data_IF_441111013496
#
_entry.id   IF_441111013496
#
_cell.length_a   1.000
_cell.length_b   1.000
_cell.length_c   1.000
_cell.angle_alpha   90.00
_cell.angle_beta   90.00
_cell.angle_gamma   90.00
#
_symmetry.space_group_name_H-M   'P 1'
#
loop_
_entity.id
_entity.type
_entity.pdbx_description
1 polymer ?
#
# COMPACT_ATOMS: atom_id res chain seq x y z
N UNK A 1 30.27 45.51 -9.35
CA UNK A 1 29.33 45.65 -9.09
C UNK A 1 28.39 45.09 -7.99
N UNK A 2 27.43 45.17 -6.92
CA UNK A 2 27.10 44.78 -5.47
C UNK A 2 25.62 45.28 -5.52
N UNK A 3 25.19 43.88 -5.45
CA UNK A 3 23.85 44.19 -5.31
C UNK A 3 23.64 43.74 -4.05
N UNK A 4 22.34 43.88 -3.03
CA UNK A 4 21.98 43.60 -1.70
C UNK A 4 20.89 42.91 -1.81
N UNK A 5 21.33 41.65 -1.77
CA UNK A 5 19.43 41.14 -1.96
C UNK A 5 18.66 40.89 -0.28
N UNK A 6 17.54 40.58 -0.03
CA UNK A 6 16.87 40.54 1.09
C UNK A 6 15.79 39.54 0.48
N UNK A 7 16.21 38.09 1.20
CA UNK A 7 15.02 36.73 0.76
C UNK A 7 13.79 37.27 1.73
N UNK A 8 12.62 37.55 1.16
CA UNK A 8 10.95 37.88 2.10
C UNK A 8 10.30 36.28 2.10
N UNK A 9 9.30 36.45 2.94
CA UNK A 9 8.34 35.47 3.19
C UNK A 9 7.83 34.84 2.07
N UNK A 10 7.90 32.73 1.85
CA UNK A 10 7.30 32.70 0.62
C UNK A 10 6.11 32.61 0.53
N UNK A 11 5.19 33.07 -0.81
CA UNK A 11 4.17 33.11 -0.92
C UNK A 11 3.75 31.95 -1.61
N UNK A 12 2.66 31.05 -1.08
CA UNK A 12 1.98 29.71 -1.44
C UNK A 12 0.44 30.18 -2.55
N UNK A 13 0.20 29.34 -3.84
CA UNK A 13 -0.27 29.23 -4.49
C UNK A 13 -0.91 28.03 -4.51
N UNK A 14 -2.04 27.82 -4.55
CA UNK A 14 -2.52 26.08 -4.97
C UNK A 14 -3.39 26.27 -6.21
N UNK A 15 -3.18 25.15 -7.38
CA UNK A 15 -3.22 25.14 -8.45
C UNK A 15 -4.36 23.80 -8.42
N UNK A 16 -5.82 24.19 -8.52
CA UNK A 16 -6.19 22.51 -8.38
C UNK A 16 -6.30 21.58 -9.69
N UNK A 17 -5.92 20.46 -9.75
CA UNK A 17 -6.23 19.47 -10.91
C UNK A 17 -5.43 18.58 -10.99
N UNK A 18 -3.80 18.51 -10.40
CA UNK A 18 -3.15 17.77 -10.49
C UNK A 18 -2.86 16.68 -9.84
N UNK A 19 -3.21 15.28 -9.90
CA UNK A 19 -3.36 13.80 -9.11
C UNK A 19 -2.88 13.41 -9.77
N UNK A 20 -1.48 12.44 -8.72
CA UNK A 20 -0.58 11.46 -9.59
C UNK A 20 -1.15 10.16 -8.68
N UNK A 21 -1.44 8.95 -9.77
CA UNK A 21 -2.19 7.59 -9.45
C UNK A 21 -0.68 6.58 -9.29
N UNK A 22 -0.67 5.80 -8.35
CA UNK A 22 -0.05 5.12 -8.68
C UNK A 22 -0.36 3.59 -7.96
N UNK A 23 0.10 2.50 -9.20
CA UNK A 23 -0.22 1.50 -9.03
C UNK A 23 0.75 0.08 -7.91
N UNK A 24 0.41 -0.33 -7.02
CA UNK A 24 0.98 -0.56 -6.25
C UNK A 24 0.87 -2.20 -6.17
N UNK A 25 2.65 -2.94 -6.49
CA UNK A 25 1.84 -4.39 -6.16
C UNK A 25 2.75 -5.04 -4.39
N UNK A 26 1.92 -5.58 -3.91
CA UNK A 26 2.65 -6.03 -2.55
C UNK A 26 2.68 -7.47 -3.14
N UNK A 27 3.86 -8.25 -3.06
CA UNK A 27 3.62 -9.62 -3.20
C UNK A 27 3.76 -10.40 -1.39
N UNK A 28 2.91 -11.51 -1.25
CA UNK A 28 2.85 -12.03 -0.34
C UNK A 28 3.34 -13.38 -0.27
N UNK A 29 4.17 -13.76 1.16
CA UNK A 29 4.33 -15.24 1.41
C UNK A 29 3.40 -15.59 2.40
N UNK A 30 2.76 -16.43 2.19
CA UNK A 30 1.18 -16.88 2.91
C UNK A 30 1.76 -18.55 3.21
N UNK A 31 1.79 -18.70 4.87
CA UNK A 31 2.06 -19.85 5.25
C UNK A 31 0.16 -20.76 6.01
N UNK A 32 -0.01 -21.60 5.02
CA UNK A 32 -1.36 -21.47 5.33
C UNK A 32 -1.56 -23.12 5.52
N UNK A 33 -2.34 -23.11 7.07
CA UNK A 33 -2.42 -24.39 7.48
C UNK A 33 -4.01 -24.83 7.08
N UNK A 34 -4.13 -26.18 6.84
CA UNK A 34 -5.35 -26.55 6.21
C UNK A 34 -5.34 -28.22 7.05
N UNK A 35 -7.31 -27.71 7.78
CA UNK A 35 -7.15 -29.49 8.31
C UNK A 35 -8.31 -30.35 7.64
N UNK A 36 -7.37 -31.22 7.34
CA UNK A 36 -7.74 -31.90 6.43
C UNK A 36 -8.47 -33.70 6.88
N UNK A 37 -9.41 -33.65 8.07
CA UNK A 37 -10.03 -34.06 9.03
C UNK A 37 -8.87 -35.36 9.22
N UNK A 38 -8.29 -35.97 8.73
CA UNK A 38 -7.63 -36.72 9.41
C UNK A 38 -5.73 -36.50 9.69
N UNK A 39 -5.68 -35.20 9.37
CA UNK A 39 -4.54 -34.60 9.57
C UNK A 39 -4.34 -33.36 8.85
N UNK A 40 -3.64 -32.41 9.62
CA UNK A 40 -3.16 -30.85 9.39
C UNK A 40 -2.39 -30.84 8.68
N UNK A 41 -2.21 -30.19 6.92
CA UNK A 41 -1.46 -30.02 6.60
C UNK A 41 -0.65 -28.71 6.10
N UNK A 42 0.46 -28.36 6.16
CA UNK A 42 1.08 -26.96 5.70
C UNK A 42 1.19 -26.39 4.59
N UNK A 43 1.06 -25.71 3.54
CA UNK A 43 1.69 -24.72 2.48
C UNK A 43 2.66 -23.41 2.45
N UNK A 44 3.14 -23.36 1.65
CA UNK A 44 3.48 -22.42 1.19
C UNK A 44 3.24 -21.56 0.37
N UNK A 45 2.40 -20.78 -0.54
CA UNK A 45 1.54 -20.16 -1.23
C UNK A 45 2.09 -18.68 -1.00
N UNK A 46 2.02 -18.23 -2.35
CA UNK A 46 2.76 -16.83 -2.95
C UNK A 46 1.17 -16.62 -3.02
N UNK A 47 1.32 -14.79 -2.71
CA UNK A 47 -0.23 -14.11 -3.51
C UNK A 47 0.52 -12.62 -3.57
N UNK A 48 -0.44 -11.81 -4.26
CA UNK A 48 -0.02 -10.47 -4.47
C UNK A 48 -1.29 -9.63 -4.13
N UNK A 49 -0.83 -8.74 -4.01
CA UNK A 49 -1.79 -7.56 -3.84
C UNK A 49 -2.22 -6.33 -4.46
N UNK A 50 -2.93 -6.03 -5.60
CA UNK A 50 -2.93 -4.56 -6.10
C UNK A 50 -3.34 -3.69 -5.45
N UNK A 51 -2.69 -2.46 -5.08
CA UNK A 51 -3.16 -1.62 -4.13
C UNK A 51 -3.22 -0.44 -5.16
N UNK A 52 -4.37 0.58 -5.27
CA UNK A 52 -3.79 2.70 -5.59
C UNK A 52 -3.85 3.21 -4.80
N UNK A 53 -2.51 4.12 -4.96
CA UNK A 53 -2.17 5.21 -4.07
C UNK A 53 -2.86 6.41 -5.06
N UNK A 54 -3.23 7.72 -4.48
CA UNK A 54 -3.44 8.59 -5.20
C UNK A 54 -2.69 9.82 -4.57
N UNK A 55 -1.54 10.59 -5.00
CA UNK A 55 -1.22 11.77 -4.40
C UNK A 55 -1.62 13.02 -4.82
N UNK A 56 -2.06 13.73 -3.87
CA UNK A 56 -2.68 14.95 -4.20
C UNK A 56 -2.17 16.09 -3.45
N UNK A 57 -2.29 17.34 -3.39
CA UNK A 57 -1.60 18.61 -2.76
C UNK A 57 -3.30 19.03 -2.19
N UNK A 58 -2.66 18.87 -0.61
CA UNK A 58 -3.77 19.68 0.46
C UNK A 58 -3.01 21.08 1.03
N UNK A 59 -4.51 21.36 1.69
CA UNK A 59 -4.11 22.52 2.14
C UNK A 59 -3.02 22.46 3.32
N UNK A 60 -2.09 23.39 3.92
CA UNK A 60 -1.50 24.68 3.58
C UNK A 60 -0.94 24.11 2.45
N UNK A 61 0.56 23.64 2.99
CA UNK A 61 0.92 23.12 1.65
C UNK A 61 1.46 21.20 2.06
N UNK A 62 0.61 20.21 1.55
CA UNK A 62 0.48 19.41 2.46
C UNK A 62 0.60 18.03 0.67
N UNK A 63 1.27 17.37 0.81
CA UNK A 63 1.10 16.27 -0.19
C UNK A 63 0.37 14.93 0.64
N UNK A 64 -0.73 14.75 0.50
CA UNK A 64 -1.53 13.34 0.69
C UNK A 64 -1.75 12.42 -0.07
N UNK A 65 -1.26 11.12 0.45
CA UNK A 65 -0.99 9.72 -0.51
C UNK A 65 -2.16 9.04 -0.03
N UNK A 66 -3.48 9.25 -0.77
CA UNK A 66 -4.72 8.39 -0.53
C UNK A 66 -4.34 7.27 -0.58
N UNK A 67 -4.24 5.66 0.12
CA UNK A 67 -4.24 4.74 -0.28
C UNK A 67 -5.91 3.98 -0.22
N UNK A 68 -6.42 3.36 -0.74
CA UNK A 68 -7.63 2.92 -0.49
C UNK A 68 -7.64 1.37 -0.13
N UNK A 69 -8.40 0.92 1.01
CA UNK A 69 -8.43 -0.83 1.31
C UNK A 69 -8.54 -1.25 -0.27
N UNK A 70 -7.76 -2.29 0.33
CA UNK A 70 -8.21 -3.56 -0.98
C UNK A 70 -9.20 -4.26 -0.93
N UNK A 71 -10.26 -5.16 -1.53
CA UNK A 71 -11.08 -5.81 -1.93
C UNK A 71 -10.50 -6.78 -2.22
N UNK A 72 -12.12 -8.04 -2.05
CA UNK A 72 -11.03 -9.30 -2.39
C UNK A 72 -10.78 -9.63 -3.93
N UNK A 73 -10.92 -8.95 -4.43
CA UNK A 73 -10.16 -8.68 -6.21
C UNK A 73 -9.23 -8.37 -6.34
N UNK A 74 -8.67 -7.57 -5.45
CA UNK A 74 -7.62 -6.77 -5.85
C UNK A 74 -6.27 -8.27 -5.20
N UNK A 75 -6.85 -9.20 -4.73
CA UNK A 75 -5.82 -10.26 -4.21
C UNK A 75 -5.73 -11.06 -4.92
N UNK A 76 -4.68 -11.69 -6.18
CA UNK A 76 -4.20 -12.86 -6.16
C UNK A 76 -3.39 -14.15 -5.24
N UNK A 77 -3.87 -15.17 -5.71
CA UNK A 77 -2.97 -16.36 -4.75
C UNK A 77 -2.74 -16.98 -5.76
N UNK A 78 -1.37 -17.33 -5.34
CA UNK A 78 -0.77 -18.08 -6.40
C UNK A 78 -0.69 -19.65 -6.11
N UNK A 79 -1.58 -20.34 -6.55
CA UNK A 79 -0.96 -21.82 -5.68
C UNK A 79 -0.17 -22.76 -7.20
N UNK A 80 1.09 -22.25 -6.61
CA UNK A 80 2.02 -22.96 -7.98
C UNK A 80 2.19 -24.57 -7.41
N UNK A 81 1.93 -25.66 -8.32
CA UNK A 81 1.95 -27.12 -8.49
C UNK A 81 3.30 -27.91 -8.29
N UNK A 82 4.14 -26.74 -8.05
CA UNK A 82 6.02 -27.17 -7.66
C UNK A 82 6.20 -28.18 -5.97
N UNK A 83 4.63 -27.06 -4.70
CA UNK A 83 5.16 -27.66 -3.81
C UNK A 83 3.41 -28.51 -3.30
N UNK A 84 2.70 -28.94 -4.43
CA UNK A 84 1.35 -29.48 -4.06
C UNK A 84 1.34 -30.65 -4.81
N UNK A 85 0.79 -31.78 -4.19
CA UNK A 85 0.28 -32.93 -5.40
C UNK A 85 -0.90 -32.64 -5.75
N UNK A 86 -1.00 -32.89 -7.01
CA UNK A 86 -2.25 -32.96 -7.66
C UNK A 86 -3.54 -32.77 -7.20
N UNK A 87 -4.31 -33.66 -6.34
CA UNK A 87 -5.16 -34.18 -5.27
C UNK A 87 -5.42 -32.69 -4.71
N UNK A 88 -4.28 -32.35 -3.94
CA UNK A 88 -4.54 -31.36 -3.05
C UNK A 88 -5.02 -29.78 -3.55
N UNK A 89 -5.01 -29.62 -4.95
CA UNK A 89 -4.77 -28.57 -5.91
C UNK A 89 -6.32 -28.33 -5.82
N UNK A 90 -6.73 -29.50 -5.93
CA UNK A 90 -8.38 -29.29 -5.96
C UNK A 90 -9.00 -29.01 -4.97
N UNK A 91 -8.19 -29.10 -4.01
CA UNK A 91 -8.78 -28.40 -2.68
C UNK A 91 -8.27 -26.43 -2.68
N UNK A 92 -7.20 -26.49 -3.12
CA UNK A 92 -6.80 -25.33 -2.69
C UNK A 92 -7.76 -24.47 -3.49
N UNK A 93 -7.92 -24.55 -4.58
CA UNK A 93 -8.63 -24.29 -5.99
C UNK A 93 -10.27 -23.86 -5.57
N UNK A 94 -11.01 -24.42 -4.09
CA UNK A 94 -12.10 -24.99 -3.54
C UNK A 94 -11.92 -23.19 -2.56
N UNK A 95 -10.88 -23.53 -2.06
CA UNK A 95 -10.63 -22.34 -0.66
C UNK A 95 -9.98 -20.79 -1.17
N UNK A 96 -9.26 -20.38 -2.90
CA UNK A 96 -9.19 -19.23 -2.92
C UNK A 96 -9.79 -17.92 -3.03
N UNK A 97 -11.02 -17.81 -2.60
CA UNK A 97 -12.32 -16.95 -2.35
C UNK A 97 -11.91 -16.78 -0.86
N UNK A 98 -12.18 -17.80 -0.23
CA UNK A 98 -11.86 -17.99 1.80
C UNK A 98 -10.44 -17.18 2.08
N UNK A 99 -9.43 -17.55 1.33
CA UNK A 99 -7.71 -17.01 1.30
C UNK A 99 -7.60 -15.34 0.88
N UNK A 100 -8.38 -15.31 -0.14
CA UNK A 100 -8.32 -13.75 -0.71
C UNK A 100 -9.18 -12.75 0.30
N UNK A 101 -10.63 -13.99 0.83
CA UNK A 101 -11.32 -12.71 1.32
C UNK A 101 -10.49 -12.52 3.27
N UNK A 102 -10.08 -13.24 3.59
CA UNK A 102 -9.20 -13.27 4.94
C UNK A 102 -7.91 -12.39 4.69
N UNK A 103 -7.44 -12.47 3.19
CA UNK A 103 -6.16 -11.21 3.73
C UNK A 103 -6.77 -9.91 2.80
N UNK A 104 -7.89 -9.52 2.07
CA UNK A 104 -8.25 -8.30 2.35
C UNK A 104 -8.83 -8.00 3.48
N UNK A 105 -9.59 -8.76 4.67
CA UNK A 105 -9.54 -7.95 5.63
C UNK A 105 -8.94 -7.87 5.98
N UNK A 106 -7.48 -8.56 6.50
CA UNK A 106 -6.57 -8.84 7.22
C UNK A 106 -5.30 -7.20 6.58
N UNK A 107 -5.38 -7.09 5.70
CA UNK A 107 -4.56 -5.52 4.78
C UNK A 107 -5.34 -4.51 5.08
N UNK A 108 -6.89 -4.53 4.81
CA UNK A 108 -7.36 -3.27 5.36
C UNK A 108 -6.86 -2.64 6.91
N UNK A 109 -7.20 -3.93 7.27
CA UNK A 109 -6.74 -3.69 9.03
C UNK A 109 -5.07 -2.79 9.27
N UNK A 110 -4.37 -3.22 8.52
CA UNK A 110 -3.22 -3.03 8.53
C UNK A 110 -2.76 -1.72 8.00
N UNK A 111 -3.52 -1.62 6.47
CA UNK A 111 -3.20 -0.31 5.85
C UNK A 111 -4.48 0.99 6.36
N UNK A 112 -5.40 0.45 7.49
CA UNK A 112 -5.66 1.58 8.43
C UNK A 112 -5.00 1.45 10.04
N UNK A 113 -4.07 0.98 9.72
CA UNK A 113 -2.98 1.37 11.22
C UNK A 113 -2.44 2.20 11.23
N UNK A 114 -2.68 3.18 12.41
CA UNK A 114 -2.10 4.43 13.05
C UNK A 114 -0.75 4.58 12.30
N UNK A 115 0.54 4.22 11.95
CA UNK A 115 1.95 3.80 11.70
C UNK A 115 1.52 4.17 9.93
N UNK A 116 1.01 3.28 9.38
CA UNK A 116 0.89 3.33 8.08
C UNK A 116 -0.48 4.52 7.56
N UNK A 117 -1.16 5.41 8.71
CA UNK A 117 -1.68 6.56 8.16
C UNK A 117 -0.73 7.99 8.17
N UNK A 118 0.53 7.77 8.99
CA UNK A 118 1.31 8.67 9.51
C UNK A 118 2.32 8.65 8.49
N UNK A 119 2.42 8.04 7.71
CA UNK A 119 3.57 7.65 6.59
C UNK A 119 2.68 8.43 4.92
N UNK A 120 1.59 8.95 4.96
CA UNK A 120 0.95 8.91 3.95
C UNK A 120 0.63 10.55 3.79
N UNK A 121 1.12 11.49 5.09
CA UNK A 121 0.69 12.94 4.98
C UNK A 121 2.14 13.12 5.39
N UNK A 122 3.14 14.01 3.73
CA UNK A 122 3.89 14.45 4.01
C UNK A 122 3.49 16.31 3.91
N UNK A 123 4.03 16.69 4.84
CA UNK A 123 4.12 18.13 5.82
C UNK A 123 5.29 18.69 4.40
N UNK A 124 5.18 19.06 3.36
CA UNK A 124 6.10 19.64 2.12
C UNK A 124 6.29 21.38 2.77
N UNK A 125 5.28 21.95 3.81
CA UNK A 125 6.06 23.07 4.33
C UNK A 125 7.29 22.94 5.10
N UNK A 126 7.50 22.02 5.76
CA UNK A 126 8.27 22.15 7.24
C UNK A 126 9.54 21.63 6.41
N UNK A 127 9.35 20.77 5.71
CA UNK A 127 10.50 20.06 4.90
C UNK A 127 10.90 21.13 3.60
N UNK A 128 10.58 22.58 3.36
CA UNK A 128 11.00 23.42 3.00
C UNK A 128 11.66 24.24 4.21
N UNK A 129 10.89 24.92 4.88
CA UNK A 129 11.35 25.39 5.72
C UNK A 129 12.87 24.97 6.42
N UNK A 130 12.94 23.54 7.15
CA UNK A 130 14.34 22.97 7.35
C UNK A 130 15.39 23.30 6.06
N UNK A 131 15.17 22.55 5.28
CA UNK A 131 15.68 23.08 4.14
C UNK A 131 16.46 24.14 3.51
N UNK A 132 15.36 25.16 3.85
CA UNK A 132 15.73 26.74 3.33
C UNK A 132 16.61 27.59 4.35
N UNK A 133 17.70 27.16 4.42
CA UNK A 133 18.91 28.07 5.59
C UNK A 133 19.01 29.58 4.52
N UNK A 134 18.37 30.03 3.58
CA UNK A 134 18.53 31.52 3.20
C UNK A 134 19.79 31.70 3.50
N UNK A 135 21.09 31.61 2.50
CA UNK A 135 22.43 32.17 2.20
C UNK A 135 22.14 32.84 1.00
#
# INVERSE_FOLDING_TARGET
>A
MTAKVQILDPIVTRNDGETITFDIQVPLAIDLLIDLKLDKSRFKVAGNIALKATARAAAPLQLVIDVAPPGPSDITVDVSSNTIRGELLRILAGVDQLISRFIANYVAHEVDNPKAMAARTIDVAHRLDEAWTGV
#
